data_IF_113690650896
#
_entry.id   IF_113690650896
#
_cell.length_a   1.000
_cell.length_b   1.000
_cell.length_c   1.000
_cell.angle_alpha   90.00
_cell.angle_beta   90.00
_cell.angle_gamma   90.00
#
_symmetry.space_group_name_H-M   'P 1'
#
loop_
_entity.id
_entity.type
_entity.pdbx_description
1 polymer ?
#
# COMPACT_ATOMS: atom_id res chain seq x y z
N UNK A 1 -13.23 -3.21 -6.60
CA UNK A 1 -12.14 -4.11 -6.85
C UNK A 1 -10.98 -3.32 -6.52
N UNK A 2 -10.19 -3.38 -5.15
CA UNK A 2 -8.81 -3.05 -4.85
C UNK A 2 -8.35 -3.50 -5.54
N UNK A 3 -7.17 -2.41 -6.46
CA UNK A 3 -6.45 -2.97 -7.20
C UNK A 3 -4.83 -2.70 -6.88
N UNK A 4 -4.21 -3.49 -6.42
CA UNK A 4 -2.69 -3.41 -5.92
C UNK A 4 -1.97 -4.43 -6.54
N UNK A 5 -0.02 -3.85 -6.75
CA UNK A 5 0.66 -4.55 -6.75
C UNK A 5 1.59 -4.73 -5.40
N UNK A 6 2.33 -6.38 -5.58
CA UNK A 6 2.65 -6.36 -4.53
C UNK A 6 4.53 -6.76 -5.02
N UNK A 7 5.40 -6.09 -4.20
CA UNK A 7 6.59 -6.27 -4.69
C UNK A 7 7.26 -6.91 -3.44
N UNK A 8 8.90 -7.36 -3.49
CA UNK A 8 9.94 -7.19 -2.90
C UNK A 8 10.59 -6.08 -3.14
N UNK A 9 11.14 -4.96 -1.94
CA UNK A 9 11.87 -3.60 -1.96
C UNK A 9 13.12 -3.71 -1.11
N UNK A 10 14.10 -3.26 -1.34
CA UNK A 10 14.89 -2.72 -0.29
C UNK A 10 14.74 -1.31 -0.14
N UNK A 11 15.51 -0.88 0.81
CA UNK A 11 15.71 0.39 1.13
C UNK A 11 15.26 1.93 0.03
N UNK A 12 16.83 1.59 -1.07
CA UNK A 12 16.90 2.09 -1.98
C UNK A 12 15.89 2.13 -3.19
N UNK A 13 15.23 0.38 -3.26
CA UNK A 13 14.09 0.54 -3.93
C UNK A 13 12.77 1.64 -4.10
N UNK A 14 12.36 1.82 -2.65
CA UNK A 14 11.52 2.68 -2.18
C UNK A 14 11.94 3.56 -1.98
N UNK A 15 13.61 4.57 -2.11
CA UNK A 15 13.04 5.45 -2.84
C UNK A 15 13.44 6.07 -3.63
N UNK A 16 13.74 5.33 -5.44
CA UNK A 16 13.34 5.50 -6.45
C UNK A 16 11.86 4.84 -6.71
N UNK A 17 11.24 4.84 -5.86
CA UNK A 17 9.84 4.23 -6.39
C UNK A 17 9.13 6.10 -5.90
N UNK A 18 9.57 6.51 -4.66
CA UNK A 18 9.11 7.82 -4.53
C UNK A 18 9.76 9.34 -5.20
N UNK A 19 10.70 8.72 -5.90
CA UNK A 19 11.28 9.36 -6.87
C UNK A 19 10.75 10.02 -8.26
N UNK A 20 10.18 8.68 -8.94
CA UNK A 20 9.27 7.97 -9.92
C UNK A 20 8.15 8.73 -9.29
N UNK A 21 7.34 8.69 -8.71
CA UNK A 21 5.87 9.30 -7.72
C UNK A 21 5.97 11.07 -8.09
N UNK A 22 7.38 10.86 -7.58
CA UNK A 22 7.39 12.77 -7.62
C UNK A 22 7.63 13.55 -6.16
N UNK A 23 7.75 12.59 -5.27
CA UNK A 23 7.63 13.15 -3.78
C UNK A 23 9.26 13.62 -3.41
N UNK A 24 9.22 15.29 -2.36
CA UNK A 24 7.66 15.84 -2.32
C UNK A 24 7.31 16.36 -3.33
N UNK A 25 7.46 17.21 -4.47
CA UNK A 25 6.88 18.02 -5.23
C UNK A 25 5.60 18.03 -5.98
N UNK A 26 4.98 16.50 -6.45
CA UNK A 26 3.98 15.78 -6.67
C UNK A 26 3.19 15.34 -5.85
N UNK A 27 3.53 14.22 -4.67
CA UNK A 27 3.69 13.54 -3.61
C UNK A 27 3.06 14.22 -2.94
N UNK A 28 2.94 13.72 -1.71
CA UNK A 28 3.14 13.48 -0.48
C UNK A 28 2.34 12.22 0.18
N UNK A 29 3.00 12.15 1.64
CA UNK A 29 2.52 10.95 2.25
C UNK A 29 2.09 11.18 3.52
N UNK A 30 1.03 10.55 3.80
CA UNK A 30 0.55 10.77 5.01
C UNK A 30 0.13 9.62 6.04
N UNK A 31 -0.53 9.68 7.05
CA UNK A 31 -0.81 8.51 7.44
C UNK A 31 -2.09 7.63 6.99
N UNK A 32 -2.72 6.84 7.94
CA UNK A 32 -4.05 6.01 7.12
C UNK A 32 -4.55 5.02 8.29
N UNK A 33 -5.94 4.83 8.05
CA UNK A 33 -6.90 5.83 7.38
C UNK A 33 -7.41 6.99 8.37
N UNK A 34 -6.91 8.08 9.05
CA UNK A 34 -7.08 8.59 9.83
C UNK A 34 -7.07 9.78 8.90
N UNK A 35 -7.42 10.64 8.51
CA UNK A 35 -6.92 12.16 8.28
C UNK A 35 -7.44 13.29 9.09
N UNK A 36 -6.41 14.26 9.29
CA UNK A 36 -6.61 15.41 10.05
C UNK A 36 -6.38 16.80 9.24
N UNK A 37 -7.37 17.78 9.35
CA UNK A 37 -7.21 18.68 8.79
C UNK A 37 -6.52 20.34 9.80
N UNK A 38 -5.52 20.54 8.84
CA UNK A 38 -4.67 20.61 7.94
C UNK A 38 -4.17 18.85 7.45
N UNK A 39 -3.91 18.32 6.53
CA UNK A 39 -3.47 17.03 6.21
C UNK A 39 -2.05 17.15 7.30
N UNK A 40 -1.73 16.40 8.13
CA UNK A 40 -0.60 15.92 8.45
C UNK A 40 -0.11 15.51 7.51
N UNK A 41 1.66 15.58 7.42
CA UNK A 41 2.58 14.64 6.49
C UNK A 41 3.88 14.48 6.50
N UNK A 42 3.59 13.30 6.38
CA UNK A 42 4.69 12.27 6.85
C UNK A 42 6.70 12.36 5.78
N UNK A 43 7.04 12.35 6.28
CA UNK A 43 8.28 12.46 6.20
C UNK A 43 8.59 11.13 5.27
N UNK A 44 9.80 10.39 4.69
CA UNK A 44 9.86 9.31 4.18
C UNK A 44 10.11 7.63 5.17
N UNK A 45 11.22 8.63 5.89
CA UNK A 45 11.61 8.07 6.91
C UNK A 45 10.20 7.52 8.34
N UNK A 46 9.77 8.48 8.63
CA UNK A 46 8.02 8.44 9.12
C UNK A 46 7.40 7.51 8.49
N UNK A 47 7.47 7.19 7.34
CA UNK A 47 6.78 6.77 6.26
C UNK A 47 6.51 4.87 6.75
N UNK A 48 8.32 4.80 6.24
CA UNK A 48 8.30 3.74 6.30
C UNK A 48 8.66 2.80 7.77
N UNK A 49 7.99 3.88 8.67
CA UNK A 49 7.58 2.96 10.00
C UNK A 49 6.26 2.55 10.18
N UNK A 50 5.21 3.26 9.15
CA UNK A 50 3.88 2.72 8.92
C UNK A 50 3.97 1.45 8.33
N UNK A 51 2.71 1.39 9.21
CA UNK A 51 1.81 -0.46 8.23
C UNK A 51 1.22 -0.12 7.00
N UNK A 52 1.25 1.28 6.61
CA UNK A 52 0.10 1.66 5.97
C UNK A 52 0.13 3.31 5.62
N UNK A 53 0.38 3.52 4.40
CA UNK A 53 0.81 5.06 4.08
C UNK A 53 -0.21 5.56 2.85
N UNK A 54 -0.65 6.57 3.06
CA UNK A 54 -1.54 7.40 2.14
C UNK A 54 -0.56 8.51 1.37
N UNK A 55 -0.46 7.68 -0.17
CA UNK A 55 -0.31 8.76 -0.99
C UNK A 55 -0.99 9.24 -1.54
N UNK A 56 -0.77 11.10 -1.93
CA UNK A 56 -1.54 12.06 -2.03
C UNK A 56 -1.10 12.78 -2.93
N UNK A 57 -1.52 12.48 -4.21
CA UNK A 57 -0.98 13.62 -5.90
C UNK A 57 -2.02 14.88 -5.63
N UNK A 58 -1.13 16.00 -5.29
CA UNK A 58 -2.14 17.39 -5.27
C UNK A 58 -2.63 17.87 -6.54
N UNK A 59 -2.09 17.41 -7.43
CA UNK A 59 -2.70 17.76 -8.75
C UNK A 59 -3.97 16.80 -8.82
N UNK A 60 -4.54 15.51 -8.32
CA UNK A 60 -5.49 15.22 -8.46
C UNK A 60 -6.73 15.44 -7.41
N UNK A 61 -6.21 15.93 -6.43
CA UNK A 61 -7.54 16.12 -5.24
C UNK A 61 -6.90 15.89 -4.28
N UNK A 62 -7.29 16.57 -3.07
CA UNK A 62 -7.39 16.23 -1.81
C UNK A 62 -7.71 15.16 -1.44
N UNK A 63 -7.55 14.54 -0.10
CA UNK A 63 -8.06 13.38 0.46
C UNK A 63 -9.57 13.69 0.75
N UNK A 64 -10.54 12.76 0.79
CA UNK A 64 -12.22 13.26 1.22
C UNK A 64 -12.44 12.67 2.72
N UNK A 65 -12.47 13.58 3.49
CA UNK A 65 -13.19 12.91 5.04
C UNK A 65 -14.69 12.40 4.73
N UNK A 66 -14.61 11.64 5.71
CA UNK A 66 -15.86 10.84 6.52
C UNK A 66 -15.99 11.09 7.69
N UNK A 67 -17.68 11.44 8.13
CA UNK A 67 -17.77 11.63 9.17
C UNK A 67 -19.23 11.00 9.51
N UNK A 68 -19.77 10.52 10.97
CA UNK A 68 -20.93 10.67 10.99
C UNK A 68 -21.78 11.14 10.45
N UNK A 69 -23.49 10.96 9.80
CA UNK A 69 -24.28 11.85 8.88
C UNK A 69 -23.49 11.72 7.80
N UNK A 70 -22.76 11.43 7.36
CA UNK A 70 -22.21 11.46 5.52
C UNK A 70 -23.07 10.44 5.13
N UNK A 71 -23.46 10.64 3.91
CA UNK A 71 -23.93 9.44 2.80
C UNK A 71 -22.98 8.55 2.27
N UNK A 72 -21.58 8.78 2.94
CA UNK A 72 -20.61 7.56 2.92
C UNK A 72 -20.74 6.70 4.27
N UNK A 73 -21.12 6.99 5.13
CA UNK A 73 -21.69 6.01 6.30
C UNK A 73 -22.86 5.31 6.12
N UNK A 74 -23.53 6.10 5.09
CA UNK A 74 -24.89 5.50 5.26
C UNK A 74 -25.48 4.52 4.65
N UNK A 75 -26.45 3.76 4.84
CA UNK A 75 -26.97 2.62 3.78
C UNK A 75 -26.08 1.50 3.80
N UNK A 76 -26.58 -0.03 3.31
CA UNK A 76 -25.92 -1.18 2.84
C UNK A 76 -24.78 -1.72 2.39
N UNK A 77 -24.56 -0.53 1.92
CA UNK A 77 -23.22 -1.10 0.82
C UNK A 77 -21.82 -1.46 1.98
N UNK A 78 -21.27 -2.25 1.42
CA UNK A 78 -20.13 -2.71 1.63
C UNK A 78 -19.22 -1.52 2.36
N UNK A 79 -18.80 -0.45 1.13
CA UNK A 79 -17.70 0.66 1.84
C UNK A 79 -18.58 0.84 2.94
N UNK A 80 -20.23 1.51 3.29
CA UNK A 80 -20.67 1.94 4.21
C UNK A 80 -20.47 1.41 5.67
N UNK A 81 -20.55 -0.04 5.37
CA UNK A 81 -20.44 -0.72 6.90
C UNK A 81 -18.87 -0.52 6.68
N UNK A 82 -17.66 -0.90 6.08
CA UNK A 82 -16.35 -0.87 6.76
C UNK A 82 -16.38 0.16 7.24
N UNK A 83 -17.09 1.46 6.72
CA UNK A 83 -16.50 3.14 7.12
C UNK A 83 -17.12 3.20 8.97
N UNK A 84 -18.09 2.58 9.17
CA UNK A 84 -18.72 2.78 10.65
C UNK A 84 -17.80 1.67 11.08
N UNK A 85 -17.51 0.51 10.74
CA UNK A 85 -16.50 -0.61 11.69
C UNK A 85 -15.03 0.40 11.99
N UNK A 86 -14.89 1.03 11.26
CA UNK A 86 -13.40 1.80 10.91
C UNK A 86 -13.42 3.28 11.82
N UNK A 87 -14.62 3.15 11.93
CA UNK A 87 -15.03 4.73 12.94
C UNK A 87 -15.24 4.13 14.20
N UNK A 88 -15.35 3.30 14.37
CA UNK A 88 -16.15 2.44 15.89
C UNK A 88 -14.49 2.09 16.28
N UNK A 89 -13.49 1.24 15.23
CA UNK A 89 -12.27 1.43 16.09
C UNK A 89 -11.15 1.76 15.75
N UNK A 90 -11.59 2.97 14.99
CA UNK A 90 -10.18 3.80 14.83
C UNK A 90 -10.53 5.08 16.02
N UNK A 91 -12.09 5.10 16.36
CA UNK A 91 -12.59 6.53 17.10
C UNK A 91 -11.75 7.92 17.27
N UNK A 92 -11.99 8.37 15.83
CA UNK A 92 -11.51 9.42 15.39
C UNK A 92 -11.38 10.43 16.48
N UNK A 93 -10.31 11.82 16.51
CA UNK A 93 -10.50 12.82 17.66
C UNK A 93 -11.42 14.07 16.63
N UNK A 94 -11.94 15.15 17.46
CA UNK A 94 -12.55 16.02 16.83
C UNK A 94 -11.96 16.34 15.26
N UNK A 95 -10.38 16.38 15.42
CA UNK A 95 -9.97 17.19 14.31
C UNK A 95 -9.52 16.08 13.21
N UNK A 96 -10.24 14.80 13.87
CA UNK A 96 -9.97 13.56 12.62
C UNK A 96 -11.10 13.06 11.71
N UNK A 97 -10.70 12.26 10.31
CA UNK A 97 -12.02 11.51 9.94
C UNK A 97 -11.42 10.37 8.81
N UNK A 98 -12.17 9.37 9.11
CA UNK A 98 -11.96 8.66 8.20
C UNK A 98 -11.56 9.27 6.86
N UNK A 99 -10.82 8.68 5.99
CA UNK A 99 -10.69 8.66 4.45
C UNK A 99 -11.44 7.73 3.69
N UNK A 100 -12.37 8.20 2.85
CA UNK A 100 -13.19 7.97 2.12
C UNK A 100 -12.49 7.58 0.59
N UNK A 101 -12.72 5.95 0.62
CA UNK A 101 -11.68 5.21 -0.52
C UNK A 101 -12.10 5.20 -1.42
N UNK A 102 -13.95 5.73 -1.39
CA UNK A 102 -14.44 6.11 -3.02
C UNK A 102 -14.62 7.67 -3.21
N UNK A 103 -14.00 8.10 -3.06
CA UNK A 103 -14.38 10.09 -3.05
C UNK A 103 -12.87 9.98 -2.93
N UNK A 104 -11.91 9.72 -2.68
CA UNK A 104 -10.73 10.53 -2.52
C UNK A 104 -9.17 9.68 -3.86
N UNK A 105 -8.90 10.38 -4.51
CA UNK A 105 -7.96 9.82 -5.18
C UNK A 105 -6.23 9.35 -4.41
N UNK A 106 -6.55 9.20 -3.95
CA UNK A 106 -5.03 8.33 -3.15
C UNK A 106 -4.29 6.97 -3.40
N UNK A 107 -3.58 6.83 -3.11
CA UNK A 107 -2.88 5.31 -3.58
C UNK A 107 -2.71 4.90 -1.92
N UNK A 108 -3.43 4.00 -1.22
CA UNK A 108 -2.47 2.99 -0.40
C UNK A 108 -0.92 2.15 -0.51
N UNK A 109 -0.14 2.57 0.39
CA UNK A 109 1.20 1.74 0.46
C UNK A 109 1.55 1.24 1.55
N UNK A 110 1.79 0.10 1.41
CA UNK A 110 2.12 -0.55 2.56
C UNK A 110 3.81 -1.04 2.21
N UNK A 111 4.72 -0.20 2.85
CA UNK A 111 6.00 -0.35 3.29
C UNK A 111 7.00 -1.53 2.91
N UNK A 112 7.52 -2.20 2.16
CA UNK A 112 8.29 -3.16 2.33
C UNK A 112 9.29 -3.62 3.51
N UNK A 113 9.59 -4.24 4.32
CA UNK A 113 10.34 -4.49 5.35
C UNK A 113 11.00 -5.27 5.17
N UNK A 114 12.60 -4.96 5.61
CA UNK A 114 14.04 -5.42 5.36
C UNK A 114 14.36 -5.86 6.57
N UNK A 115 14.71 -7.07 7.23
CA UNK A 115 15.14 -7.45 8.76
C UNK A 115 16.43 -8.43 8.33
N UNK A 116 17.77 -8.37 9.26
CA UNK A 116 18.38 -9.29 9.31
C UNK A 116 17.81 -10.66 8.77
N UNK A 117 17.23 -11.06 8.91
CA UNK A 117 15.95 -12.04 8.59
C UNK A 117 15.27 -12.56 7.29
N UNK A 118 14.36 -11.26 6.72
CA UNK A 118 14.02 -11.28 5.80
C UNK A 118 13.02 -10.26 5.18
N UNK A 119 12.81 -10.64 3.84
CA UNK A 119 12.56 -9.20 3.44
C UNK A 119 10.80 -9.84 2.93
N UNK A 120 10.30 -8.49 3.54
CA UNK A 120 8.80 -8.42 3.57
C UNK A 120 7.97 -8.09 2.62
N UNK A 121 7.40 -8.21 1.85
CA UNK A 121 5.97 -7.75 0.48
C UNK A 121 5.92 -6.30 1.17
N UNK A 122 5.59 -5.43 -0.03
CA UNK A 122 5.47 -4.41 -0.11
C UNK A 122 4.28 -4.16 -0.65
N UNK A 123 3.37 -3.08 -0.84
CA UNK A 123 2.17 -3.48 -1.96
C UNK A 123 1.92 -1.66 -1.84
N UNK A 124 1.42 -1.57 -3.47
CA UNK A 124 1.12 -0.14 -4.37
C UNK A 124 -0.12 -0.37 -4.49
N UNK A 125 -1.03 0.71 -4.66
CA UNK A 125 -2.79 0.16 -4.89
C UNK A 125 -3.71 1.21 -4.65
N UNK A 126 -4.94 1.12 -5.54
CA UNK A 126 -6.07 1.95 -4.89
C UNK A 126 -7.00 0.82 -3.98
N UNK A 127 -7.65 1.71 -2.82
CA UNK A 127 -8.70 0.95 -2.21
C UNK A 127 -10.40 1.04 -2.53
N UNK A 128 -10.31 2.00 -3.76
CA UNK A 128 -10.97 2.09 -4.29
C UNK A 128 -11.90 1.04 -5.01
N UNK A 129 -13.64 1.26 -5.16
CA UNK A 129 -14.47 0.39 -5.91
C UNK A 129 -14.26 0.54 -6.87
N UNK A 130 -14.30 1.54 -7.64
CA UNK A 130 -14.50 2.24 -9.19
C UNK A 130 -12.92 3.46 -8.81
N UNK A 131 -12.03 3.21 -9.64
CA UNK A 131 -10.97 4.09 -9.97
C UNK A 131 -11.56 5.13 -10.83
N UNK A 132 -12.24 4.69 -11.43
CA UNK A 132 -13.07 5.88 -13.21
C UNK A 132 -13.86 6.51 -12.37
N UNK A 133 -14.70 5.99 -11.07
CA UNK A 133 -15.68 6.92 -10.87
C UNK A 133 -14.85 8.09 -9.83
N UNK A 134 -14.01 8.43 -9.66
CA UNK A 134 -13.64 9.00 -8.79
C UNK A 134 -12.49 10.36 -9.76
N UNK A 135 -12.07 9.67 -10.71
CA UNK A 135 -11.73 10.35 -12.04
C UNK A 135 -10.73 8.80 -12.96
N UNK A 136 -10.75 9.40 -14.42
CA UNK A 136 -9.77 8.81 -15.29
C UNK A 136 -8.30 9.48 -14.83
N UNK A 137 -7.84 10.53 -14.46
CA UNK A 137 -6.82 10.71 -14.16
C UNK A 137 -6.55 10.26 -13.10
N UNK A 138 -6.85 10.06 -11.91
CA UNK A 138 -6.62 9.24 -10.67
C UNK A 138 -6.16 7.70 -11.47
N UNK A 139 -7.59 6.95 -12.18
CA UNK A 139 -7.09 5.66 -12.77
C UNK A 139 -5.77 5.60 -13.72
N UNK A 140 -5.23 6.50 -14.11
CA UNK A 140 -4.51 6.33 -15.05
C UNK A 140 -3.06 6.70 -14.27
N UNK A 141 -3.25 7.21 -13.31
CA UNK A 141 -2.09 7.67 -12.08
C UNK A 141 -1.74 6.57 -11.61
N UNK A 142 -3.12 5.97 -10.58
CA UNK A 142 -2.41 4.15 -10.42
C UNK A 142 -2.00 2.79 -11.01
N UNK A 143 -2.89 3.15 -12.58
CA UNK A 143 -1.90 2.28 -13.30
C UNK A 143 -0.78 2.77 -14.21
N UNK A 144 -0.39 3.53 -13.79
CA UNK A 144 1.24 4.07 -14.15
C UNK A 144 1.95 3.69 -13.04
N UNK A 145 1.56 3.89 -12.05
CA UNK A 145 2.44 3.36 -10.45
C UNK A 145 2.85 1.85 -10.77
N UNK A 146 1.64 1.30 -10.59
CA UNK A 146 1.48 -0.19 -10.44
C UNK A 146 2.10 -0.50 -11.65
N UNK A 147 2.22 0.04 -12.85
CA UNK A 147 2.90 -0.84 -14.14
C UNK A 147 4.94 -0.14 -13.93
N UNK A 148 5.02 0.19 -13.19
CA UNK A 148 6.26 1.05 -12.83
C UNK A 148 6.54 -0.12 -12.10
N UNK A 149 6.32 -0.28 -11.18
CA UNK A 149 6.74 -1.45 -10.43
C UNK A 149 7.13 -3.08 -11.20
N UNK A 150 5.66 -2.98 -12.25
CA UNK A 150 6.28 -4.34 -13.10
C UNK A 150 7.12 -4.60 -13.92
N UNK A 151 7.73 -2.95 -14.39
CA UNK A 151 8.27 -2.51 -15.63
C UNK A 151 10.06 -2.95 -15.12
N UNK A 152 10.26 -2.18 -13.40
CA UNK A 152 10.68 -2.42 -12.99
C UNK A 152 11.81 -3.84 -11.99
N UNK A 153 10.35 -4.13 -11.93
CA UNK A 153 10.78 -5.77 -10.96
C UNK A 153 10.34 -6.78 -11.92
N UNK A 154 11.41 -7.87 -11.37
CA UNK A 154 11.38 -9.23 -12.02
C UNK A 154 10.42 -9.63 -11.55
N UNK A 155 9.66 -10.49 -11.93
CA UNK A 155 8.75 -11.65 -11.15
C UNK A 155 9.14 -12.60 -10.29
N UNK A 156 9.21 -12.53 -9.05
CA UNK A 156 9.83 -13.59 -8.32
C UNK A 156 8.88 -14.70 -7.51
N UNK A 157 7.64 -14.47 -7.41
CA UNK A 157 6.52 -15.17 -7.15
C UNK A 157 5.21 -15.28 -7.96
N UNK A 158 4.68 -16.15 -8.51
CA UNK A 158 3.16 -16.30 -9.70
C UNK A 158 2.33 -16.80 -8.97
N UNK A 159 1.77 -16.62 -9.30
CA UNK A 159 -0.14 -17.65 -9.02
C UNK A 159 -0.32 -18.97 -9.58
N UNK A 160 0.85 -19.16 -10.58
CA UNK A 160 0.97 -20.40 -10.99
C UNK A 160 2.56 -21.08 -10.57
N UNK A 161 2.80 -22.15 -9.74
CA UNK A 161 3.90 -22.49 -9.35
C UNK A 161 5.36 -22.73 -10.70
N UNK A 162 4.77 -22.62 -11.79
CA UNK A 162 5.51 -22.47 -13.38
C UNK A 162 6.22 -21.10 -13.19
N UNK A 163 5.35 -19.97 -12.68
CA UNK A 163 5.50 -18.45 -12.72
C UNK A 163 6.47 -18.41 -11.66
N UNK A 164 6.99 -19.00 -10.68
CA UNK A 164 7.98 -18.73 -9.22
C UNK A 164 8.94 -19.05 -9.71
N UNK A 165 9.58 -18.46 -9.17
CA UNK A 165 11.66 -18.40 -9.16
C UNK A 165 11.96 -19.59 -8.37
N UNK A 166 12.35 -20.97 -8.36
CA UNK A 166 12.73 -22.18 -7.63
C UNK A 166 13.53 -22.09 -7.27
N UNK A 167 14.46 -21.14 -7.25
CA UNK A 167 15.94 -20.87 -6.99
C UNK A 167 15.95 -19.76 -5.68
N UNK A 168 14.88 -19.21 -5.67
CA UNK A 168 14.83 -17.99 -4.11
C UNK A 168 13.96 -18.89 -3.52
N UNK A 169 14.84 -18.73 -2.08
CA UNK A 169 13.76 -18.98 -0.63
C UNK A 169 12.30 -17.91 -0.41
N UNK A 170 11.17 -18.48 -1.18
CA UNK A 170 10.31 -17.27 -1.06
C UNK A 170 9.64 -18.26 -0.45
N UNK A 171 8.39 -18.13 0.82
CA UNK A 171 7.42 -18.56 1.38
C UNK A 171 6.41 -17.50 1.94
N UNK A 172 5.21 -17.47 0.78
CA UNK A 172 4.08 -16.62 0.94
C UNK A 172 2.51 -17.41 1.36
N UNK A 173 1.59 -17.03 2.15
CA UNK A 173 0.65 -17.59 2.52
C UNK A 173 -0.64 -16.85 1.13
N UNK A 174 -0.27 -15.87 0.93
CA UNK A 174 -1.12 -15.35 0.17
C UNK A 174 -1.18 -15.78 -1.69
N UNK A 175 -2.57 -15.70 -1.99
CA UNK A 175 -2.17 -15.81 -3.32
C UNK A 175 -2.05 -14.56 -4.49
N UNK A 176 -0.59 -13.69 -4.91
CA UNK A 176 -0.87 -13.02 -5.55
C UNK A 176 0.31 -13.33 -6.91
N UNK A 177 0.98 -12.36 -7.69
CA UNK A 177 1.66 -12.37 -8.29
C UNK A 177 3.12 -11.10 -7.33
N UNK A 178 4.12 -11.30 -7.22
CA UNK A 178 5.19 -10.34 -6.47
C UNK A 178 6.64 -10.16 -7.39
N UNK A 179 6.58 -9.51 -7.23
CA UNK A 179 7.99 -8.57 -7.93
C UNK A 179 8.99 -8.47 -7.12
N UNK A 180 10.10 -8.66 -7.39
CA UNK A 180 11.27 -8.07 -6.19
C UNK A 180 12.15 -6.59 -7.38
N UNK A 181 12.22 -5.96 -6.74
CA UNK A 181 12.82 -5.00 -7.38
C UNK A 181 14.79 -4.87 -7.17
N UNK A 182 14.86 -4.30 -8.24
CA UNK A 182 16.49 -4.54 -8.80
C UNK A 182 17.06 -4.73 -7.33
N UNK A 183 17.21 -4.12 -6.09
CA UNK A 183 17.78 -3.95 -4.94
C UNK A 183 17.22 -5.45 -4.36
N UNK A 184 16.35 -5.67 -4.03
CA UNK A 184 15.61 -6.96 -3.56
C UNK A 184 15.74 -7.94 -4.56
N UNK A 185 15.71 -7.95 -5.57
CA UNK A 185 16.05 -9.01 -6.22
C UNK A 185 17.66 -9.63 -5.75
N UNK A 186 18.63 -9.05 -5.84
CA UNK A 186 19.95 -9.24 -5.27
C UNK A 186 19.97 -9.40 -3.80
N UNK A 187 19.51 -8.86 -2.68
CA UNK A 187 19.38 -10.02 -1.62
C UNK A 187 18.84 -11.03 -1.86
N UNK A 188 17.54 -11.57 -2.55
CA UNK A 188 17.07 -12.81 -2.69
C UNK A 188 18.11 -13.65 -2.96
N UNK A 189 18.92 -13.05 -4.52
CA UNK A 189 19.50 -13.87 -4.75
C UNK A 189 20.78 -14.16 -4.08
N UNK A 190 21.01 -13.74 -2.80
CA UNK A 190 22.06 -13.60 -2.21
C UNK A 190 21.74 -14.30 -1.01
N UNK A 191 20.49 -15.26 -0.72
CA UNK A 191 20.06 -16.28 0.18
C UNK A 191 19.15 -15.26 1.19
N UNK A 192 18.93 -14.09 0.86
CA UNK A 192 18.02 -13.43 2.03
C UNK A 192 16.54 -13.99 1.60
N UNK A 193 16.10 -14.97 2.86
CA UNK A 193 14.89 -14.98 2.90
C UNK A 193 13.49 -14.00 2.44
N UNK A 194 12.23 -14.44 1.20
CA UNK A 194 11.39 -13.76 1.05
C UNK A 194 9.96 -14.13 2.12
N UNK A 195 9.92 -13.72 2.67
CA UNK A 195 8.76 -14.24 3.58
C UNK A 195 7.09 -13.08 3.74
N UNK A 196 5.85 -13.52 4.39
CA UNK A 196 5.23 -12.36 4.43
C UNK A 196 5.06 -12.25 6.12
N UNK A 197 4.36 -11.15 6.29
CA UNK A 197 4.31 -10.84 7.93
C UNK A 197 3.78 -11.93 8.76
N UNK A 198 2.52 -12.86 8.56
CA UNK A 198 2.06 -13.92 8.97
C UNK A 198 2.79 -14.90 9.73
N UNK A 199 3.86 -15.21 8.69
CA UNK A 199 4.52 -16.24 9.56
C UNK A 199 5.23 -16.47 10.62
N UNK A 200 5.72 -14.80 10.97
CA UNK A 200 6.00 -14.73 12.45
C UNK A 200 4.85 -14.70 13.45
N UNK A 201 4.14 -14.30 13.20
CA UNK A 201 2.32 -14.52 14.38
C UNK A 201 2.35 -15.56 14.85
N UNK A 202 2.27 -16.78 13.92
CA UNK A 202 2.45 -18.16 14.94
C UNK A 202 3.52 -18.75 15.65
N UNK A 203 4.42 -18.19 15.12
CA UNK A 203 5.71 -18.66 16.37
C UNK A 203 5.85 -17.82 17.14
N UNK A 204 5.07 -16.58 17.86
CA UNK A 204 4.95 -15.72 18.34
C UNK A 204 3.93 -16.50 19.52
N UNK A 205 3.10 -17.53 19.09
CA UNK A 205 2.25 -18.10 19.71
C UNK A 205 1.83 -19.44 20.20
N UNK A 206 3.55 -19.61 20.05
CA UNK A 206 3.72 -21.08 20.55
C UNK A 206 4.63 -20.91 21.14
N UNK A 207 5.05 -19.98 21.80
CA UNK A 207 6.09 -19.76 23.16
C UNK A 207 5.89 -19.03 24.46
#
# INVERSE_FOLDING_TARGET
MVTAVHYFATLEDQMMLFDYLGEPSKVTLHPWPLIQTPLTSLSREEALEQSRVMVVNHQLGLPVPVRPGDAAMQGGSVNAIFNRLNWEKFAPAEDEALMDANASPTILWSPARLTAEAIFPSSLGSQADSMAEISKDYERWVNRSTSWIRRNGTRAWGLEGIQTRPDLDIDLSFISTVFALPGALQALESGTPGRDFEARRTEAAEN
#
